data_IF_042037140313
#
_entry.id   IF_042037140313
#
_cell.length_a   1.000
_cell.length_b   1.000
_cell.length_c   1.000
_cell.angle_alpha   90.00
_cell.angle_beta   90.00
_cell.angle_gamma   90.00
#
_symmetry.space_group_name_H-M   'P 1'
#
loop_
_entity.id
_entity.type
_entity.pdbx_description
1 polymer ?
#
# COMPACT_ATOMS: atom_id res chain seq x y z
N UNK A 1 -8.20 -18.69 24.57
CA UNK A 1 -7.34 -18.82 22.68
C UNK A 1 -7.08 -17.03 22.60
N UNK A 2 -6.12 -17.14 21.98
CA UNK A 2 -5.32 -16.34 20.84
C UNK A 2 -5.79 -16.62 20.01
N UNK A 3 -6.11 -15.36 19.43
CA UNK A 3 -6.32 -14.58 18.08
C UNK A 3 -5.11 -14.63 17.16
N UNK A 4 -4.59 -15.14 16.35
CA UNK A 4 -3.56 -14.58 15.82
C UNK A 4 -3.39 -13.46 14.86
N UNK A 5 -2.59 -12.74 15.72
CA UNK A 5 -2.47 -11.19 15.09
C UNK A 5 -1.58 -11.47 13.66
N UNK A 6 -2.24 -11.66 12.85
CA UNK A 6 -1.47 -11.33 11.27
C UNK A 6 -1.01 -9.82 11.31
N UNK A 7 -0.66 -9.57 12.29
CA UNK A 7 0.02 -8.03 12.46
C UNK A 7 1.34 -8.02 10.80
N UNK A 8 0.24 -7.41 9.92
CA UNK A 8 1.44 -7.31 8.54
C UNK A 8 2.22 -5.66 9.27
N UNK A 9 3.08 -6.20 10.22
CA UNK A 9 4.13 -4.73 10.58
C UNK A 9 4.16 -4.62 9.17
N UNK A 10 4.07 -2.48 9.23
CA UNK A 10 4.40 -1.62 7.94
C UNK A 10 5.88 -2.22 8.00
N UNK A 11 6.88 -2.94 7.72
CA UNK A 11 8.30 -2.49 7.24
C UNK A 11 8.83 -0.63 6.80
N UNK A 12 9.00 -0.15 7.68
CA UNK A 12 9.62 1.06 7.63
C UNK A 12 10.85 1.03 6.48
N UNK A 13 10.67 1.57 4.95
CA UNK A 13 11.86 2.10 4.47
C UNK A 13 12.39 3.15 4.59
N UNK A 14 14.08 3.44 4.31
CA UNK A 14 13.96 5.05 3.86
C UNK A 14 14.53 4.50 2.55
N UNK A 15 14.31 5.61 1.97
CA UNK A 15 15.06 5.30 0.11
C UNK A 15 15.86 6.74 -0.53
N UNK A 16 16.69 6.54 -0.97
CA UNK A 16 17.30 8.01 -1.73
C UNK A 16 16.90 7.89 -3.13
N UNK A 17 16.16 8.91 -3.26
CA UNK A 17 15.93 9.25 -5.13
C UNK A 17 17.14 10.20 -5.93
N UNK A 18 17.42 10.46 -6.81
CA UNK A 18 17.65 11.47 -7.54
C UNK A 18 16.63 12.48 -7.79
N UNK A 19 17.26 13.86 -7.24
CA UNK A 19 16.06 15.09 -7.48
C UNK A 19 15.33 15.29 -8.55
N UNK A 20 15.34 14.47 -9.59
CA UNK A 20 14.44 14.40 -10.93
C UNK A 20 13.38 13.57 -10.52
N UNK A 21 13.94 12.31 -9.97
CA UNK A 21 13.10 11.27 -9.46
C UNK A 21 11.72 11.62 -8.67
N UNK A 22 12.66 12.47 -7.40
CA UNK A 22 11.61 12.97 -5.98
C UNK A 22 10.55 14.02 -6.56
N UNK A 23 11.01 14.92 -7.24
CA UNK A 23 10.18 15.80 -8.39
C UNK A 23 9.23 15.19 -9.15
N UNK A 24 9.74 14.40 -9.46
CA UNK A 24 8.28 13.30 -10.33
C UNK A 24 7.63 13.07 -9.29
N UNK A 25 7.62 12.20 -8.15
CA UNK A 25 7.37 11.22 -7.32
C UNK A 25 6.19 12.93 -6.54
N UNK A 26 6.98 13.67 -6.56
CA UNK A 26 6.08 14.25 -5.60
C UNK A 26 5.04 15.53 -6.32
N UNK A 27 5.21 15.63 -7.80
CA UNK A 27 4.25 16.25 -8.69
C UNK A 27 3.04 14.97 -8.85
N UNK A 28 3.21 13.88 -9.03
CA UNK A 28 2.08 12.86 -8.78
C UNK A 28 1.26 12.57 -7.62
N UNK A 29 1.86 12.37 -6.50
CA UNK A 29 1.17 12.88 -4.99
C UNK A 29 0.37 13.99 -5.06
N UNK A 30 0.79 14.84 -5.62
CA UNK A 30 -0.16 16.48 -5.74
C UNK A 30 -1.06 16.05 -7.07
N UNK A 31 -0.65 15.64 -7.97
CA UNK A 31 -1.91 15.68 -9.06
C UNK A 31 -2.89 14.37 -8.15
N UNK A 32 -2.57 13.29 -7.55
CA UNK A 32 -3.55 12.71 -7.43
C UNK A 32 -4.34 12.74 -5.80
N UNK A 33 -3.79 13.73 -5.16
CA UNK A 33 -4.29 13.68 -3.77
C UNK A 33 -3.77 13.14 -2.67
N UNK A 34 -2.74 12.69 -2.99
CA UNK A 34 -2.01 11.36 -2.04
C UNK A 34 -0.71 11.62 -1.84
N UNK A 35 -0.29 11.07 -0.27
CA UNK A 35 1.09 11.33 -0.21
C UNK A 35 2.05 10.69 -1.08
N UNK A 36 3.59 11.06 -0.88
CA UNK A 36 4.63 10.54 -1.69
C UNK A 36 5.14 8.97 -1.66
N UNK A 37 4.62 8.88 -0.31
CA UNK A 37 4.66 7.05 0.29
C UNK A 37 3.99 6.37 -0.50
N UNK A 38 2.56 6.79 -0.63
CA UNK A 38 1.45 6.16 -1.35
C UNK A 38 2.14 5.96 -2.62
N UNK A 39 2.61 6.72 -3.37
CA UNK A 39 3.24 6.76 -5.04
C UNK A 39 3.78 6.09 -4.88
N UNK A 40 4.98 5.68 -3.75
CA UNK A 40 6.34 4.80 -4.21
C UNK A 40 5.69 3.44 -3.62
N UNK A 41 4.77 3.26 -2.90
CA UNK A 41 3.98 1.41 -2.39
C UNK A 41 3.25 1.33 -4.03
N UNK A 42 2.43 2.36 -4.66
CA UNK A 42 1.85 1.71 -5.44
C UNK A 42 3.05 1.10 -6.74
N UNK A 43 4.32 2.13 -7.30
CA UNK A 43 4.92 1.82 -8.39
C UNK A 43 5.79 0.34 -7.72
N UNK A 44 6.20 0.17 -6.28
CA UNK A 44 6.72 -1.02 -6.15
C UNK A 44 5.61 -1.72 -6.72
N UNK A 45 4.43 -1.97 -5.84
CA UNK A 45 3.28 -2.89 -6.48
C UNK A 45 3.18 -3.15 -7.96
N UNK A 46 2.87 -2.16 -8.62
CA UNK A 46 3.34 -2.45 -10.19
C UNK A 46 4.58 -2.98 -10.12
N UNK A 47 5.99 -2.81 -9.85
CA UNK A 47 7.09 -2.95 -10.53
C UNK A 47 7.09 -5.05 -10.06
N UNK A 48 6.64 -4.92 -8.85
CA UNK A 48 6.96 -6.44 -8.15
C UNK A 48 6.00 -7.56 -8.83
N UNK A 49 4.69 -7.14 -9.22
CA UNK A 49 3.39 -7.56 -9.87
C UNK A 49 2.99 -7.06 -11.03
N UNK A 50 3.73 -7.56 -11.94
CA UNK A 50 3.44 -7.07 -13.33
C UNK A 50 2.76 -7.90 -13.85
N UNK A 51 1.04 -7.32 -13.81
CA UNK A 51 -0.09 -8.13 -14.10
C UNK A 51 -0.11 -9.56 -14.19
N UNK A 52 -0.18 -9.82 -12.93
CA UNK A 52 -0.66 -11.39 -12.92
C UNK A 52 -1.17 -11.57 -12.30
N UNK A 53 -2.53 -11.40 -11.94
CA UNK A 53 -4.19 -11.67 -11.58
C UNK A 53 -4.53 -10.58 -10.70
N UNK A 54 -5.32 -9.35 -10.88
CA UNK A 54 -6.52 -9.21 -10.32
C UNK A 54 -7.21 -10.72 -9.48
N UNK A 55 -6.95 -11.14 -8.65
CA UNK A 55 -7.48 -12.08 -7.74
C UNK A 55 -7.63 -12.13 -6.11
N UNK A 56 -6.52 -11.30 -5.59
CA UNK A 56 -6.57 -11.15 -4.15
C UNK A 56 -6.75 -9.69 -3.66
N UNK A 57 -7.77 -9.57 -4.04
CA UNK A 57 -8.43 -8.14 -3.37
C UNK A 57 -10.24 -8.37 -3.26
N UNK A 58 -10.10 -9.43 -2.20
CA UNK A 58 -11.63 -10.23 -1.62
C UNK A 58 -11.01 -11.23 -0.62
N UNK A 59 -11.00 -10.32 0.60
CA UNK A 59 -10.86 -10.99 1.82
C UNK A 59 -12.20 -10.35 2.76
N UNK A 60 -12.99 -10.42 3.25
CA UNK A 60 -13.78 -10.18 3.96
C UNK A 60 -13.40 -8.74 4.65
N UNK A 61 -14.37 -8.06 5.24
CA UNK A 61 -14.08 -6.95 6.53
C UNK A 61 -14.78 -6.26 6.55
N UNK A 62 -16.27 -6.93 6.75
CA UNK A 62 -17.00 -6.03 7.67
C UNK A 62 -17.71 -7.11 8.80
N UNK A 63 -17.16 -7.42 10.12
CA UNK A 63 -18.03 -6.44 11.05
C UNK A 63 -19.22 -7.37 11.90
N UNK A 64 -18.23 -8.17 13.38
CA UNK A 64 -19.69 -8.29 13.73
C UNK A 64 -21.13 -7.73 14.69
N UNK A 65 -21.80 -8.32 14.33
CA UNK A 65 -23.30 -7.70 15.30
C UNK A 65 -24.09 -8.99 16.17
N UNK A 66 -24.12 -8.80 17.20
CA UNK A 66 -24.66 -10.35 18.08
C UNK A 66 -26.15 -10.16 18.21
N UNK A 67 -26.82 -11.18 19.25
CA UNK A 67 -27.95 -11.18 19.83
C UNK A 67 -27.74 -12.72 20.93
N UNK A 68 -27.78 -12.27 22.23
CA UNK A 68 -29.03 -12.33 22.85
C UNK A 68 -29.32 -13.66 23.14
#
# INVERSE_FOLDING_TARGET
>A
MGRPRTEKQPARLTVTLDEQDYSAVCTLAAQNDVSAAWVIRRAVQQYLHPATSQAEMSAPQKHTRGQS
#
